data_IF_022198787664
#
_entry.id   IF_022198787664
#
_cell.length_a   1.000
_cell.length_b   1.000
_cell.length_c   1.000
_cell.angle_alpha   90.00
_cell.angle_beta   90.00
_cell.angle_gamma   90.00
#
_symmetry.space_group_name_H-M   'P 1'
#
loop_
_entity.id
_entity.type
_entity.pdbx_description
1 polymer ?
#
# COMPACT_ATOMS: atom_id res chain seq x y z
N UNK A 1 -19.99 -27.68 6.12
CA UNK A 1 -19.47 -26.85 5.90
C UNK A 1 -19.75 -27.20 3.73
N UNK A 2 -20.62 -26.19 3.06
CA UNK A 2 -21.01 -26.48 2.04
C UNK A 2 -20.08 -26.17 0.99
N UNK A 3 -19.41 -26.77 0.15
CA UNK A 3 -17.98 -26.38 -0.97
C UNK A 3 -19.08 -25.47 -2.24
N UNK A 4 -20.20 -25.98 -2.23
CA UNK A 4 -20.96 -25.20 -3.32
C UNK A 4 -21.27 -23.41 -3.01
N UNK A 5 -21.66 -23.40 -1.90
CA UNK A 5 -21.84 -22.30 -0.92
C UNK A 5 -20.91 -21.56 -0.41
N UNK A 6 -19.83 -22.31 -0.33
CA UNK A 6 -18.57 -21.57 0.30
C UNK A 6 -19.04 -21.17 1.75
N UNK A 7 -20.18 -22.17 2.63
CA UNK A 7 -21.02 -21.52 3.76
C UNK A 7 -21.02 -22.83 4.39
N UNK A 8 -20.61 -23.02 5.95
CA UNK A 8 -21.04 -23.67 7.17
C UNK A 8 -23.04 -23.89 7.00
N UNK A 9 -23.49 -23.62 6.19
CA UNK A 9 -24.88 -24.25 6.33
C UNK A 9 -24.98 -25.33 6.66
N UNK A 10 -26.21 -26.18 7.38
CA UNK A 10 -26.37 -27.26 7.59
C UNK A 10 -25.75 -27.56 8.56
N UNK A 11 -25.78 -26.80 10.37
CA UNK A 11 -25.92 -27.73 10.82
C UNK A 11 -26.90 -28.32 11.84
N UNK A 12 -26.68 -29.81 12.09
CA UNK A 12 -28.45 -30.45 12.26
C UNK A 12 -28.86 -29.96 13.69
N UNK A 13 -29.86 -29.33 13.63
CA UNK A 13 -30.75 -28.92 14.24
C UNK A 13 -30.44 -29.10 16.11
N UNK A 14 -30.14 -31.03 15.60
CA UNK A 14 -30.40 -31.65 17.03
C UNK A 14 -29.10 -31.52 17.34
N UNK A 15 -27.85 -30.88 16.61
CA UNK A 15 -26.36 -30.80 16.92
C UNK A 15 -26.42 -29.53 18.21
N UNK A 16 -27.16 -28.48 17.38
CA UNK A 16 -27.23 -27.03 17.93
C UNK A 16 -27.89 -27.37 19.49
N UNK A 17 -29.03 -28.12 19.19
CA UNK A 17 -29.74 -27.82 20.88
C UNK A 17 -28.61 -28.88 21.22
N UNK A 18 -28.26 -29.79 21.35
CA UNK A 18 -27.11 -30.93 21.99
C UNK A 18 -26.48 -29.42 22.94
N UNK A 19 -25.41 -28.54 21.88
CA UNK A 19 -24.53 -27.53 22.13
C UNK A 19 -25.08 -26.64 22.89
N UNK A 20 -26.67 -25.82 22.73
CA UNK A 20 -27.02 -25.25 23.38
C UNK A 20 -27.66 -25.57 25.02
N UNK A 21 -27.82 -26.89 25.45
CA UNK A 21 -28.00 -27.26 26.43
C UNK A 21 -26.30 -27.52 27.21
N UNK A 22 -25.70 -27.80 26.27
CA UNK A 22 -24.68 -27.48 27.45
C UNK A 22 -23.65 -26.58 27.59
N UNK A 23 -24.17 -25.81 26.90
CA UNK A 23 -23.45 -24.16 27.21
C UNK A 23 -24.64 -23.28 27.61
N UNK A 24 -25.60 -23.87 28.40
CA UNK A 24 -26.38 -23.13 28.88
C UNK A 24 -27.09 -22.16 27.68
N UNK A 25 -28.05 -21.39 28.65
CA UNK A 25 -29.63 -20.02 27.40
C UNK A 25 -28.37 -19.29 26.77
N UNK A 26 -27.12 -19.28 26.11
CA UNK A 26 -26.13 -18.90 25.40
C UNK A 26 -26.94 -19.03 24.12
N UNK A 27 -27.81 -18.14 23.58
CA UNK A 27 -28.42 -18.71 22.47
C UNK A 27 -26.91 -18.30 20.74
N UNK A 28 -26.86 -19.52 20.29
CA UNK A 28 -25.93 -19.76 19.80
C UNK A 28 -26.59 -19.17 18.30
N UNK A 29 -26.33 -18.39 17.93
CA UNK A 29 -26.91 -17.29 16.74
C UNK A 29 -26.35 -18.08 15.51
N UNK A 30 -26.55 -18.78 14.42
CA UNK A 30 -26.56 -19.50 13.36
C UNK A 30 -25.10 -18.49 12.77
N UNK A 31 -25.47 -17.47 12.65
CA UNK A 31 -24.67 -16.38 12.30
C UNK A 31 -23.38 -16.20 12.92
N UNK A 32 -23.33 -16.42 14.32
CA UNK A 32 -22.10 -16.29 15.03
C UNK A 32 -20.76 -17.05 15.33
N UNK A 33 -21.59 -18.45 14.73
CA UNK A 33 -20.63 -19.78 14.86
C UNK A 33 -19.59 -20.17 13.57
N UNK A 34 -20.27 -19.63 12.56
CA UNK A 34 -19.86 -19.45 11.05
C UNK A 34 -19.72 -18.43 10.19
N UNK A 35 -18.90 -17.53 10.36
CA UNK A 35 -18.37 -16.91 9.38
C UNK A 35 -17.53 -17.15 8.66
N UNK A 36 -17.34 -17.56 7.18
CA UNK A 36 -16.22 -17.32 6.33
C UNK A 36 -15.88 -16.44 5.61
N UNK A 37 -15.17 -15.52 5.83
CA UNK A 37 -14.24 -14.61 4.66
C UNK A 37 -13.10 -15.08 3.80
N UNK A 38 -13.40 -15.04 2.17
CA UNK A 38 -12.43 -15.06 1.59
C UNK A 38 -12.76 -14.06 0.70
N UNK A 39 -10.73 -13.61 0.80
CA UNK A 39 -10.56 -12.68 0.28
C UNK A 39 -9.01 -12.56 -0.56
N UNK A 40 -9.97 -12.33 -2.38
CA UNK A 40 -8.79 -12.73 -3.23
C UNK A 40 -8.09 -11.55 -3.56
N UNK A 41 -6.91 -11.27 -3.48
CA UNK A 41 -6.10 -10.38 -3.95
C UNK A 41 -5.14 -10.85 -4.92
N UNK A 42 -5.62 -10.67 -6.52
CA UNK A 42 -4.25 -10.79 -7.72
C UNK A 42 -3.78 -9.64 -7.83
N UNK A 43 -2.14 -9.82 -7.46
CA UNK A 43 -0.87 -9.61 -8.26
C UNK A 43 -0.15 -10.06 -9.10
N UNK A 44 0.27 -9.07 -10.16
CA UNK A 44 1.00 -9.37 -11.41
C UNK A 44 1.95 -8.11 -11.76
N UNK A 45 3.51 -8.62 -11.27
CA UNK A 45 4.67 -7.28 -11.48
C UNK A 45 5.47 -7.82 -12.06
N UNK A 46 6.10 -7.01 -12.76
CA UNK A 46 7.48 -6.91 -13.76
C UNK A 46 8.26 -6.14 -13.61
N UNK A 47 9.43 -6.66 -13.22
CA UNK A 47 10.06 -5.42 -12.77
C UNK A 47 11.56 -5.96 -13.04
N UNK A 48 12.45 -4.74 -13.80
CA UNK A 48 13.90 -4.63 -14.76
C UNK A 48 14.91 -3.56 -12.99
N UNK A 49 16.29 -4.54 -12.94
CA UNK A 49 16.95 -3.24 -12.20
C UNK A 49 18.78 -3.51 -12.93
N UNK A 50 18.96 -2.80 -13.30
CA UNK A 50 20.30 -2.23 -14.14
C UNK A 50 21.17 -1.25 -13.34
N UNK A 51 22.65 -1.42 -13.32
CA UNK A 51 23.77 -0.88 -12.19
C UNK A 51 25.03 -1.05 -13.42
N UNK A 52 25.44 0.19 -14.12
CA UNK A 52 26.34 0.10 -14.47
C UNK A 52 27.83 0.83 -13.08
N UNK A 53 28.68 0.32 -13.63
CA UNK A 53 30.20 0.81 -13.21
C UNK A 53 31.22 1.44 -13.76
N UNK A 54 31.51 2.16 -14.10
CA UNK A 54 32.70 3.10 -14.97
C UNK A 54 33.66 3.50 -14.36
N UNK A 55 34.77 3.15 -14.50
CA UNK A 55 36.30 3.20 -13.71
C UNK A 55 36.07 3.13 -12.48
N UNK A 56 35.47 2.25 -11.76
CA UNK A 56 35.15 1.93 -10.62
C UNK A 56 34.79 3.54 -9.83
N UNK A 57 34.93 4.19 -10.20
CA UNK A 57 34.39 5.86 -9.54
C UNK A 57 33.00 6.59 -9.85
N UNK A 58 32.64 6.08 -10.66
CA UNK A 58 30.96 6.07 -11.35
C UNK A 58 30.24 5.21 -11.13
N UNK A 59 29.06 5.30 -10.44
CA UNK A 59 28.45 4.31 -10.54
C UNK A 59 26.70 4.89 -10.83
N UNK A 60 25.72 4.80 -11.79
CA UNK A 60 24.69 4.59 -12.55
C UNK A 60 23.97 3.39 -12.12
N UNK A 61 22.56 3.46 -11.84
CA UNK A 61 21.82 2.49 -11.77
C UNK A 61 19.88 3.06 -11.86
N UNK A 62 19.65 2.05 -11.80
CA UNK A 62 17.63 2.28 -12.27
C UNK A 62 17.35 0.64 -11.93
N UNK A 63 16.16 1.64 -11.85
CA UNK A 63 15.25 0.44 -11.68
C UNK A 63 13.35 0.84 -11.98
N UNK A 64 12.74 0.10 -12.62
CA UNK A 64 11.57 0.16 -13.24
C UNK A 64 10.95 -1.21 -12.59
N UNK A 65 9.08 -0.92 -12.08
CA UNK A 65 8.69 -2.13 -11.81
C UNK A 65 7.41 -1.54 -12.16
N UNK A 66 6.51 -2.41 -13.04
CA UNK A 66 4.81 -1.82 -13.29
C UNK A 66 4.60 -3.61 -12.87
N UNK A 67 3.35 -2.85 -11.79
CA UNK A 67 2.33 -3.81 -11.37
C UNK A 67 0.91 -3.91 -11.50
N UNK A 68 0.20 -4.93 -11.67
CA UNK A 68 -1.38 -5.13 -11.79
C UNK A 68 -2.20 -5.40 -10.48
N UNK A 69 -2.74 -5.07 -10.61
CA UNK A 69 -3.70 -5.41 -9.20
C UNK A 69 -5.48 -5.40 -9.56
N UNK A 70 -6.04 -6.73 -8.89
CA UNK A 70 -7.78 -6.34 -8.77
C UNK A 70 -8.61 -5.65 -7.76
N UNK A 71 -7.61 -4.95 -6.80
CA UNK A 71 -7.79 -4.10 -6.15
C UNK A 71 -7.87 -2.43 -6.26
N UNK A 72 -7.48 -2.03 -7.61
CA UNK A 72 -7.59 -0.71 -8.35
C UNK A 72 -8.68 -0.73 -9.22
N UNK A 73 -8.60 0.43 -8.87
CA UNK A 73 -10.40 1.19 -9.49
C UNK A 73 -10.16 0.35 -11.47
N UNK A 74 -11.12 1.22 -11.58
CA UNK A 74 -11.91 -0.05 -12.89
C UNK A 74 -11.30 1.30 -14.01
N UNK A 75 -10.78 2.57 -13.84
CA UNK A 75 -10.48 3.52 -14.77
C UNK A 75 -9.02 3.28 -14.94
N UNK A 76 -8.79 2.74 -16.86
CA UNK A 76 -7.55 2.44 -17.20
C UNK A 76 -6.91 3.50 -17.33
N UNK A 77 -6.80 4.50 -16.90
CA UNK A 77 -5.78 6.40 -16.28
C UNK A 77 -4.85 5.78 -15.24
N UNK A 78 -5.48 5.12 -14.46
CA UNK A 78 -4.60 4.67 -13.04
C UNK A 78 -4.31 3.33 -13.45
N UNK A 79 -4.66 2.78 -13.66
CA UNK A 79 -4.13 0.95 -14.46
C UNK A 79 -2.63 0.79 -14.19
N UNK A 80 -1.76 1.36 -15.37
CA UNK A 80 -0.88 1.27 -15.68
C UNK A 80 0.26 2.61 -15.76
N UNK A 81 0.72 2.63 -14.22
CA UNK A 81 1.58 3.40 -13.88
C UNK A 81 2.77 3.22 -13.67
N UNK A 82 4.09 2.76 -14.17
CA UNK A 82 4.87 2.13 -13.74
C UNK A 82 5.81 3.03 -12.66
N UNK A 83 6.52 2.02 -11.91
CA UNK A 83 7.17 2.93 -10.56
C UNK A 83 8.74 2.53 -10.95
N UNK A 84 9.66 3.71 -10.52
CA UNK A 84 10.95 3.75 -11.16
C UNK A 84 11.64 4.99 -10.11
N UNK A 85 12.96 4.35 -10.50
CA UNK A 85 14.32 4.88 -9.87
C UNK A 85 15.44 5.30 -10.77
N UNK A 86 16.19 6.09 -10.03
CA UNK A 86 17.56 6.44 -10.80
C UNK A 86 18.56 6.66 -9.68
N UNK A 87 19.79 6.43 -9.74
CA UNK A 87 20.67 6.44 -9.06
C UNK A 87 21.98 6.92 -9.20
N UNK A 88 22.92 7.40 -8.54
CA UNK A 88 23.96 7.70 -9.19
C UNK A 88 24.67 8.09 -7.79
N UNK A 89 26.46 7.39 -7.96
CA UNK A 89 27.36 7.79 -6.92
C UNK A 89 28.50 7.81 -7.16
N UNK A 90 29.24 8.24 -6.73
CA UNK A 90 30.56 9.21 -7.33
C UNK A 90 31.40 8.71 -5.86
N UNK A 91 33.12 7.75 -6.49
CA UNK A 91 33.96 7.82 -5.22
C UNK A 91 34.90 8.97 -5.40
N UNK A 92 34.67 9.94 -5.00
CA UNK A 92 35.60 10.75 -5.02
C UNK A 92 36.78 10.78 -4.91
N UNK A 93 37.06 9.95 -3.71
CA UNK A 93 38.80 9.59 -2.79
C UNK A 93 39.37 8.82 -4.01
N UNK A 94 38.24 8.44 -5.00
CA UNK A 94 39.86 7.61 -6.52
C UNK A 94 39.82 8.72 -7.27
N UNK A 95 39.81 9.29 -7.29
CA UNK A 95 39.66 10.61 -8.67
C UNK A 95 41.48 11.14 -8.15
N UNK A 96 42.16 11.56 -9.44
CA UNK A 96 43.78 11.40 -9.75
C UNK A 96 43.83 12.83 -8.70
N UNK A 97 43.13 13.86 -8.89
CA UNK A 97 42.83 15.42 -8.29
C UNK A 97 42.52 15.09 -6.63
N UNK A 98 42.06 14.12 -5.70
CA UNK A 98 41.56 14.29 -4.58
C UNK A 98 42.73 13.23 -3.87
N UNK A 99 43.86 14.35 -3.32
CA UNK A 99 44.84 14.23 -2.11
C UNK A 99 44.68 14.22 -0.92
N UNK A 100 44.41 13.74 -0.31
CA UNK A 100 43.98 13.95 1.17
C UNK A 100 44.32 12.84 1.82
N UNK A 101 45.58 12.97 2.69
CA UNK A 101 45.96 11.52 3.29
C UNK A 101 45.15 11.20 4.45
N UNK A 102 44.22 12.09 4.98
CA UNK A 102 43.54 11.28 5.86
C UNK A 102 42.08 11.14 5.61
N UNK A 103 42.25 10.83 4.51
CA UNK A 103 40.29 10.47 3.68
C UNK A 103 40.36 9.25 3.68
N UNK A 104 40.09 8.07 3.72
CA UNK A 104 40.12 6.98 3.13
C UNK A 104 39.29 6.57 2.18
N UNK A 105 37.78 7.11 2.90
CA UNK A 105 36.75 6.94 1.53
C UNK A 105 35.67 8.63 1.77
N UNK A 106 35.74 8.88 0.40
CA UNK A 106 34.74 9.85 0.10
C UNK A 106 33.62 9.52 -1.44
N UNK A 107 32.13 9.56 -0.81
CA UNK A 107 31.51 8.61 -1.95
C UNK A 107 30.52 9.85 -1.85
N UNK A 108 30.10 10.31 -2.94
CA UNK A 108 28.89 11.60 -2.90
C UNK A 108 27.87 10.22 -3.87
N UNK A 109 26.37 10.01 -3.24
CA UNK A 109 25.99 9.57 -3.91
C UNK A 109 24.07 10.41 -3.92
N UNK A 110 23.32 10.37 -4.89
CA UNK A 110 22.09 10.62 -5.02
C UNK A 110 21.17 9.69 -5.77
N UNK A 111 19.53 9.99 -4.99
CA UNK A 111 18.42 9.20 -5.86
C UNK A 111 17.26 9.64 -6.54
N UNK A 112 16.68 9.21 -6.86
CA UNK A 112 15.43 10.09 -6.96
C UNK A 112 14.56 8.92 -7.84
N UNK A 113 13.19 8.95 -7.40
CA UNK A 113 12.16 7.39 -7.76
C UNK A 113 11.11 7.85 -7.08
N UNK A 114 9.87 7.51 -8.17
CA UNK A 114 9.23 7.02 -7.66
C UNK A 114 8.41 5.64 -7.16
N UNK A 115 8.03 5.89 -5.91
CA UNK A 115 6.91 5.14 -5.10
C UNK A 115 5.64 5.00 -5.45
N UNK A 116 4.90 3.24 -5.16
CA UNK A 116 3.43 3.39 -4.84
C UNK A 116 3.27 2.53 -3.60
N UNK A 117 1.77 2.93 -3.49
CA UNK A 117 1.20 1.94 -2.49
C UNK A 117 -0.12 2.08 -2.53
N UNK A 118 -0.72 0.52 -2.27
CA UNK A 118 -2.33 0.53 -2.51
C UNK A 118 -2.94 0.42 -1.11
N UNK A 119 -3.95 0.84 -1.23
CA UNK A 119 -4.94 1.03 0.58
C UNK A 119 -5.45 -0.24 -0.16
N UNK A 120 -5.37 -1.55 1.26
CA UNK A 120 -5.92 -2.84 1.05
C UNK A 120 -7.22 -2.77 1.60
N UNK A 121 -7.99 -1.55 2.17
CA UNK A 121 -9.36 -1.61 2.87
C UNK A 121 -10.22 -0.78 1.72
N UNK A 122 -9.68 -0.92 0.69
CA UNK A 122 -10.67 -0.19 -0.08
C UNK A 122 -11.15 -0.85 -0.91
N UNK A 123 -12.71 -0.81 -2.08
CA UNK A 123 -12.64 -1.68 -3.09
C UNK A 123 -13.17 -0.39 -4.12
N UNK A 124 -12.97 -0.69 -5.42
CA UNK A 124 -14.02 0.45 -6.39
C UNK A 124 -15.15 -0.11 -6.78
N UNK A 125 -15.93 -1.20 -5.84
CA UNK A 125 -17.16 -1.33 -6.04
C UNK A 125 -18.15 -0.78 -5.22
N UNK A 126 -19.47 -0.87 -5.58
CA UNK A 126 -20.60 -0.84 -4.25
C UNK A 126 -20.29 -2.12 -3.53
N UNK A 127 -20.51 -1.49 -2.61
CA UNK A 127 -20.56 -2.46 -1.48
C UNK A 127 -21.64 -2.23 -0.43
N UNK A 128 -22.44 -3.04 -0.69
CA UNK A 128 -23.97 -3.16 -0.31
C UNK A 128 -24.60 -4.71 1.02
N UNK A 129 -25.13 -3.87 2.73
CA UNK A 129 -25.54 -5.21 2.80
C UNK A 129 -27.10 -5.64 2.96
N UNK A 130 -27.38 -6.77 2.89
CA UNK A 130 -28.75 -6.48 2.86
C UNK A 130 -29.78 -7.06 4.25
N UNK A 131 -30.72 -6.96 4.48
CA UNK A 131 -31.43 -6.99 6.07
C UNK A 131 -32.78 -7.08 6.16
N UNK A 132 -33.39 -8.10 6.86
CA UNK A 132 -35.22 -7.98 6.57
C UNK A 132 -35.59 -6.19 7.08
N UNK A 133 -36.22 -6.14 6.54
CA UNK A 133 -36.93 -4.41 7.15
C UNK A 133 -38.14 -4.67 7.26
N UNK A 134 -39.13 -4.33 8.73
CA UNK A 134 -40.18 -4.13 8.93
C UNK A 134 -40.92 -2.38 8.34
N UNK A 135 -40.26 -1.68 8.14
CA UNK A 135 -40.83 -0.75 7.16
C UNK A 135 -41.55 -1.12 5.99
N UNK A 136 -40.43 -2.06 5.14
CA UNK A 136 -41.22 -1.75 3.43
C UNK A 136 -41.57 -3.82 3.55
N UNK A 137 -42.29 -4.04 4.39
CA UNK A 137 -42.14 -5.84 3.97
C UNK A 137 -41.44 -6.58 3.32
N UNK A 138 -40.16 -6.55 3.90
CA UNK A 138 -38.93 -7.48 2.86
C UNK A 138 -37.89 -6.81 2.26
N UNK A 139 -36.77 -7.08 1.82
CA UNK A 139 -35.35 -6.87 2.44
C UNK A 139 -35.15 -5.52 1.52
N UNK A 140 -34.09 -4.70 2.49
CA UNK A 140 -33.70 -3.42 2.63
C UNK A 140 -32.45 -3.98 2.28
N UNK A 141 -31.82 -2.94 1.64
CA UNK A 141 -30.18 -2.73 1.47
C UNK A 141 -29.56 -1.04 1.95
N UNK A 142 -28.41 -1.25 2.96
CA UNK A 142 -27.56 -0.19 3.24
C UNK A 142 -26.11 -0.37 2.35
N UNK A 143 -25.86 0.94 2.08
CA UNK A 143 -24.77 0.90 0.90
C UNK A 143 -23.67 0.75 2.40
N UNK A 144 -22.91 0.20 2.72
CA UNK A 144 -21.49 0.40 3.38
C UNK A 144 -20.84 0.85 2.99
N UNK A 145 -20.33 0.89 1.51
CA UNK A 145 -19.01 1.60 0.56
C UNK A 145 -19.80 2.24 -0.86
N UNK A 146 -19.70 3.09 -1.34
CA UNK A 146 -20.16 3.60 -2.62
C UNK A 146 -18.49 3.27 -3.72
N UNK A 147 -19.08 3.28 -5.19
CA UNK A 147 -18.15 3.26 -5.61
C UNK A 147 -17.52 3.98 -6.21
N UNK A 148 -16.23 3.72 -6.12
CA UNK A 148 -15.61 4.46 -6.27
C UNK A 148 -14.22 3.89 -7.81
N UNK A 149 -14.28 4.34 -8.74
CA UNK A 149 -13.51 3.76 -9.90
C UNK A 149 -12.46 4.31 -9.89
N UNK A 150 -12.26 5.54 -9.42
CA UNK A 150 -10.92 6.50 -9.41
C UNK A 150 -9.85 5.58 -8.42
N UNK A 151 -10.31 5.01 -7.75
CA UNK A 151 -9.37 4.50 -6.52
C UNK A 151 -7.97 4.38 -7.36
N UNK A 152 -6.98 4.70 -6.76
CA UNK A 152 -5.46 4.55 -7.37
C UNK A 152 -4.04 4.42 -6.52
N UNK A 153 -2.84 4.53 -6.95
CA UNK A 153 -1.83 4.26 -6.32
C UNK A 153 -1.78 5.52 -5.38
N UNK A 154 -1.60 5.37 -4.28
CA UNK A 154 -0.50 6.92 -3.45
C UNK A 154 1.13 6.57 -3.97
N UNK A 155 0.76 7.75 -4.45
CA UNK A 155 2.78 8.42 -5.15
C UNK A 155 3.32 8.94 -4.42
N UNK A 156 4.52 8.17 -3.86
CA UNK A 156 5.35 8.92 -3.36
C UNK A 156 6.75 9.14 -4.39
N UNK A 157 6.94 10.91 -4.65
CA UNK A 157 8.56 10.94 -5.21
C UNK A 157 9.56 10.86 -4.01
N UNK A 158 10.20 10.80 -4.13
CA UNK A 158 11.42 10.63 -3.40
C UNK A 158 12.82 10.97 -3.91
N UNK A 159 13.66 11.94 -3.28
CA UNK A 159 15.00 12.49 -3.43
C UNK A 159 15.66 11.87 -2.13
N UNK A 160 16.90 11.47 -2.58
CA UNK A 160 17.91 11.42 -1.64
C UNK A 160 19.20 11.80 -1.90
N UNK A 161 20.20 12.61 -1.17
CA UNK A 161 21.43 12.99 -1.80
C UNK A 161 21.92 13.00 -0.47
N UNK A 162 23.15 11.89 -0.35
CA UNK A 162 23.89 11.21 0.63
C UNK A 162 25.32 11.13 0.22
N UNK A 163 26.11 11.46 1.53
CA UNK A 163 27.79 11.68 1.40
C UNK A 163 28.36 10.60 2.64
N UNK A 164 29.14 9.68 2.35
CA UNK A 164 29.88 8.15 2.78
C UNK A 164 30.95 8.50 3.10
N UNK A 165 31.82 8.37 4.16
CA UNK A 165 33.12 9.11 4.48
C UNK A 165 33.51 8.31 5.57
N UNK A 166 34.51 7.97 5.19
CA UNK A 166 35.79 6.95 6.37
C UNK A 166 36.95 7.97 6.34
N UNK A 167 37.54 8.04 7.62
CA UNK A 167 38.46 8.70 8.04
C UNK A 167 39.41 8.36 8.92
N UNK A 168 40.76 8.88 8.51
CA UNK A 168 42.13 8.28 9.63
C UNK A 168 42.45 6.93 9.94
N UNK A 169 42.41 6.17 8.72
CA UNK A 169 42.66 4.76 8.87
C UNK A 169 41.49 4.06 9.17
N UNK A 170 40.38 4.19 8.21
CA UNK A 170 38.74 3.79 9.17
C UNK A 170 38.33 4.26 10.85
N UNK A 171 39.29 4.69 11.33
CA UNK A 171 38.75 5.10 12.52
C UNK A 171 37.63 6.02 12.98
N UNK A 172 37.17 6.94 12.13
CA UNK A 172 36.12 7.59 11.61
C UNK A 172 35.40 7.10 10.74
N UNK A 173 33.99 6.68 10.66
CA UNK A 173 33.05 6.57 9.79
C UNK A 173 31.65 6.89 9.84
N UNK A 174 31.21 7.31 8.83
CA UNK A 174 29.97 7.69 8.88
C UNK A 174 28.91 8.18 7.24
N UNK A 175 28.22 8.42 7.53
CA UNK A 175 27.13 9.02 6.48
C UNK A 175 26.14 9.47 6.71
N UNK A 176 26.39 11.01 5.78
CA UNK A 176 24.91 11.92 6.16
C UNK A 176 24.16 11.87 4.96
N UNK A 177 22.92 11.83 5.12
CA UNK A 177 22.01 11.81 3.84
C UNK A 177 20.55 13.10 4.23
N UNK A 178 20.55 13.32 3.53
CA UNK A 178 19.88 14.26 3.20
C UNK A 178 18.17 13.65 2.04
N UNK A 179 17.11 13.27 2.64
CA UNK A 179 15.64 13.27 2.00
C UNK A 179 14.71 14.25 2.00
N UNK A 180 13.84 13.89 0.62
CA UNK A 180 12.67 14.62 0.55
C UNK A 180 11.59 13.73 -0.11
N UNK A 181 10.67 13.25 0.77
CA UNK A 181 9.73 12.57 -0.04
C UNK A 181 8.13 13.21 0.00
N UNK A 182 7.68 13.45 -0.90
CA UNK A 182 6.37 14.01 -1.44
C UNK A 182 5.48 12.97 -2.01
N UNK A 183 4.55 12.80 -1.24
CA UNK A 183 3.45 12.07 -1.22
C UNK A 183 2.38 12.51 -1.94
N UNK A 184 1.77 12.11 -2.76
CA UNK A 184 0.64 12.67 -3.28
C UNK A 184 -0.30 11.68 -3.39
N UNK A 185 -2.09 12.25 -3.87
CA UNK A 185 -3.23 10.87 -3.65
C UNK A 185 -3.13 9.91 -2.71
N UNK A 186 -2.67 9.94 -1.57
CA UNK A 186 -2.94 9.34 -0.33
C UNK A 186 -4.24 9.38 -0.03
N UNK A 187 -4.70 7.85 0.48
CA UNK A 187 -6.17 8.18 0.68
C UNK A 187 -6.57 8.61 2.05
N UNK A 188 -7.19 9.46 2.07
CA UNK A 188 -7.82 9.96 3.03
C UNK A 188 -9.35 10.06 3.07
N UNK A 189 -10.29 10.42 4.73
CA UNK A 189 -11.52 9.85 4.59
C UNK A 189 -12.01 11.68 4.69
N UNK A 190 -13.11 12.17 3.34
CA UNK A 190 -13.65 13.10 3.16
C UNK A 190 -14.64 13.05 3.34
N UNK A 191 -15.43 14.19 4.23
CA UNK A 191 -17.09 14.22 4.37
C UNK A 191 -17.27 14.43 3.09
N UNK A 192 -19.04 13.23 2.87
CA UNK A 192 -19.82 13.05 1.73
C UNK A 192 -21.14 13.96 2.31
N UNK A 193 -21.53 13.96 1.27
CA UNK A 193 -23.08 14.99 1.05
C UNK A 193 -23.88 14.00 1.96
N UNK A 194 -24.82 14.62 3.02
CA UNK A 194 -25.36 13.65 3.62
C UNK A 194 -27.08 13.81 2.97
N UNK A 195 -26.92 14.57 1.64
CA UNK A 195 -27.96 14.61 0.28
C UNK A 195 -28.21 13.49 -0.61
N UNK A 196 -26.87 12.70 -0.26
CA UNK A 196 -26.68 11.48 -1.24
C UNK A 196 -27.43 10.09 -1.59
N UNK A 197 -28.04 10.56 0.23
CA UNK A 197 -29.16 9.33 0.48
C UNK A 197 -28.48 7.63 0.67
N UNK A 198 -26.96 7.96 1.11
CA UNK A 198 -26.14 6.43 1.32
C UNK A 198 -26.19 6.38 2.54
N UNK A 199 -26.74 7.06 3.63
CA UNK A 199 -26.92 6.83 4.96
C UNK A 199 -25.13 6.88 6.26
N UNK A 200 -24.32 7.37 5.26
CA UNK A 200 -22.81 7.73 5.17
C UNK A 200 -22.61 9.10 4.81
N UNK A 201 -21.20 9.11 6.48
CA UNK A 201 -20.80 11.00 5.73
C UNK A 201 -19.27 10.94 5.62
N UNK A 202 -18.80 9.50 5.55
CA UNK A 202 -17.28 9.56 5.20
C UNK A 202 -16.91 8.42 3.74
N UNK A 203 -16.33 9.10 3.21
CA UNK A 203 -15.72 8.53 2.05
C UNK A 203 -14.21 8.37 1.71
N UNK A 204 -13.67 7.44 1.55
CA UNK A 204 -12.26 6.93 1.29
C UNK A 204 -11.91 7.66 -0.19
N UNK A 205 -10.82 8.76 -0.78
CA UNK A 205 -10.85 8.93 -2.04
C UNK A 205 -9.41 8.77 -1.60
N UNK A 206 -8.42 9.53 -2.95
CA UNK A 206 -7.20 10.09 -3.20
C UNK A 206 -6.85 11.05 -3.23
N UNK A 207 -7.37 11.80 -1.81
CA UNK A 207 -6.91 13.21 -1.93
C UNK A 207 -6.12 13.87 -1.18
N UNK A 208 -5.17 13.19 -0.24
CA UNK A 208 -4.16 13.45 0.75
C UNK A 208 -3.33 13.40 0.35
N UNK A 209 -2.12 14.82 0.87
CA UNK A 209 -0.98 14.97 0.43
C UNK A 209 0.02 15.36 1.63
N UNK A 210 0.97 14.91 1.48
CA UNK A 210 2.71 14.79 2.47
C UNK A 210 3.65 15.12 2.53
N UNK A 211 4.16 16.47 2.86
CA UNK A 211 5.81 16.33 2.44
C UNK A 211 6.49 15.57 3.53
N UNK A 212 7.77 15.38 4.00
CA UNK A 212 8.64 14.62 4.46
C UNK A 212 9.71 15.05 4.11
N UNK A 213 10.75 15.60 4.90
CA UNK A 213 12.24 15.84 5.05
C UNK A 213 13.10 15.59 6.23
N UNK A 214 14.38 15.42 5.97
CA UNK A 214 15.23 15.32 7.03
C UNK A 214 16.08 14.71 6.37
N UNK A 215 17.00 14.80 7.76
CA UNK A 215 18.79 14.76 7.42
C UNK A 215 19.07 13.72 8.46
N UNK A 216 19.83 12.77 8.16
CA UNK A 216 20.01 11.45 9.09
C UNK A 216 21.69 11.43 9.32
#
# INVERSE_FOLDING_TARGET
YDPELKTWQNYNMKDLAYFSGLLGSAQLDQNSIASSRELLNRFVSFYSNASYTYDDKYVLSGSIRWDRSNLWGTNSKYQNKPLWSVGGSWNIYKEKFFQADFVDMLKLRASYGIGGNIGRNTAPYLIASYYDSSLVDGMAGSVNTPPNKDIRWEKTTTVNVGVDFALFRHRLSGTIEYYNKYSVDLLAAINGSPTQGFGYTTLMTNNGKMVNRGVE
#
